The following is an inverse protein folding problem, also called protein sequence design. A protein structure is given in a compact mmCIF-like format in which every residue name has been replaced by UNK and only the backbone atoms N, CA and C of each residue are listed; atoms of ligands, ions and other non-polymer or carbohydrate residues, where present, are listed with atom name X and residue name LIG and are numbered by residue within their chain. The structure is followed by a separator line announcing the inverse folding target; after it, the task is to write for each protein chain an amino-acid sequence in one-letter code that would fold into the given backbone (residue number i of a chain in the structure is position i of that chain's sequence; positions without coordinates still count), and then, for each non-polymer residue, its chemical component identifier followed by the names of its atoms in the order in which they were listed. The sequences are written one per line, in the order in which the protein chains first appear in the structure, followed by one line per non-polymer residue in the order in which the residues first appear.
data_IF_570317223954
#
_entry.id   IF_570317223954
#
_cell.length_a   1.000
_cell.length_b   1.000
_cell.length_c   1.000
_cell.angle_alpha   90.00
_cell.angle_beta   90.00
_cell.angle_gamma   90.00
#
_symmetry.space_group_name_H-M   'P 1'
#
loop_
_entity.id
_entity.type
_entity.pdbx_description
1 polymer ?
#
# COMPACT_ATOMS: atom_id res chain seq x y z
N UNK A 1 -12.28 8.95 30.47
CA UNK A 1 -12.29 7.93 29.45
C UNK A 1 -12.18 9.41 28.15
N UNK A 2 -11.07 9.48 27.55
CA UNK A 2 -10.67 9.74 26.61
C UNK A 2 -10.68 8.98 25.08
N UNK A 3 -11.70 10.12 24.44
CA UNK A 3 -12.01 9.14 23.50
C UNK A 3 -10.38 9.56 22.82
N UNK A 4 -10.13 8.27 22.20
CA UNK A 4 -9.03 8.03 21.20
C UNK A 4 -9.55 8.74 19.90
N UNK A 5 -8.89 9.93 19.75
CA UNK A 5 -8.98 10.21 18.43
C UNK A 5 -8.21 9.73 17.60
N UNK A 6 -8.92 9.61 16.32
CA UNK A 6 -8.12 7.99 14.84
C UNK A 6 -7.15 9.47 14.84
N UNK A 7 -5.95 9.28 14.21
CA UNK A 7 -4.87 10.47 13.47
C UNK A 7 -5.60 10.80 12.73
N UNK A 8 -6.45 10.21 11.91
CA UNK A 8 -7.60 10.51 10.68
C UNK A 8 -8.74 11.21 10.88
N UNK A 9 -9.01 10.75 12.54
CA UNK A 9 -10.34 11.87 12.44
C UNK A 9 -10.05 13.51 12.71
N UNK A 10 -10.72 13.79 11.22
CA UNK A 10 -10.57 15.20 10.52
C UNK A 10 -11.74 15.57 11.81
N UNK A 11 -11.72 16.42 12.87
CA UNK A 11 -12.60 17.19 13.63
C UNK A 11 -13.81 17.84 13.17
N UNK A 12 -14.80 17.38 13.99
CA UNK A 12 -16.11 17.90 12.82
C UNK A 12 -15.88 19.23 12.93
N UNK A 13 -15.43 20.22 12.05
CA UNK A 13 -15.95 21.20 11.69
C UNK A 13 -16.73 21.26 10.68
N UNK A 14 -18.44 20.88 10.66
CA UNK A 14 -19.27 20.65 9.13
C UNK A 14 -19.50 21.51 7.73
N UNK A 15 -18.47 22.55 7.80
CA UNK A 15 -18.49 23.45 6.74
C UNK A 15 -17.32 23.66 5.61
N UNK A 16 -16.24 23.69 6.26
CA UNK A 16 -14.66 23.65 5.95
C UNK A 16 -14.14 22.21 6.01
N UNK A 17 -14.30 21.45 6.49
CA UNK A 17 -13.96 19.47 7.06
C UNK A 17 -14.26 19.59 5.65
N UNK A 18 -15.48 19.39 5.18
CA UNK A 18 -15.65 18.86 3.76
C UNK A 18 -14.93 19.34 2.37
N UNK A 19 -14.55 20.63 2.25
CA UNK A 19 -14.29 20.79 1.10
C UNK A 19 -12.29 20.52 1.51
N UNK A 20 -11.64 20.54 2.11
CA UNK A 20 -10.48 19.86 2.54
C UNK A 20 -10.45 18.41 2.27
N UNK A 21 -11.24 17.71 3.14
CA UNK A 21 -11.22 15.99 2.10
C UNK A 21 -11.72 16.10 1.05
N UNK A 22 -12.43 16.79 0.39
CA UNK A 22 -12.69 16.72 -1.26
C UNK A 22 -11.68 17.12 -1.99
N UNK A 23 -10.86 18.39 -1.90
CA UNK A 23 -9.37 18.38 -2.15
C UNK A 23 -8.29 17.49 -1.85
N UNK A 24 -8.48 16.87 -0.87
CA UNK A 24 -7.04 16.06 -0.63
C UNK A 24 -7.73 14.63 -1.04
N UNK A 25 -8.77 14.27 -1.04
CA UNK A 25 -9.19 12.91 -2.26
C UNK A 25 -8.68 13.52 -3.52
N UNK A 26 -9.23 14.67 -4.35
CA UNK A 26 -8.65 14.84 -5.66
C UNK A 26 -7.09 14.54 -5.73
N UNK A 27 -6.31 15.20 -5.05
CA UNK A 27 -4.70 14.91 -4.99
C UNK A 27 -4.34 13.65 -5.26
N UNK A 28 -5.21 12.64 -3.77
CA UNK A 28 -4.73 11.62 -3.95
C UNK A 28 -5.23 10.67 -4.94
N UNK A 29 -6.02 11.06 -5.56
CA UNK A 29 -6.89 10.05 -6.85
C UNK A 29 -5.84 10.43 -8.20
N UNK A 30 -5.33 12.16 -8.45
CA UNK A 30 -4.92 12.16 -9.14
C UNK A 30 -2.75 11.43 -9.48
N UNK A 31 -2.51 11.30 -8.61
CA UNK A 31 -1.46 10.55 -8.72
C UNK A 31 -1.39 9.00 -9.48
N UNK A 32 -2.38 8.40 -9.77
CA UNK A 32 -1.85 6.93 -10.58
C UNK A 32 -1.70 6.01 -9.75
N UNK A 33 -0.83 6.27 -8.31
CA UNK A 33 -0.62 5.29 -7.65
C UNK A 33 -1.61 4.83 -6.53
N UNK A 34 -1.50 3.16 -6.29
CA UNK A 34 -1.90 2.95 -5.37
C UNK A 34 -1.49 3.54 -3.42
N UNK A 35 -2.74 4.28 -2.75
CA UNK A 35 -1.87 4.66 -1.35
C UNK A 35 -2.95 4.45 -0.34
N UNK A 36 -2.81 3.76 0.74
CA UNK A 36 -3.50 3.70 1.93
C UNK A 36 -2.83 4.00 2.95
N UNK A 37 -3.79 4.08 4.20
CA UNK A 37 -2.99 4.81 5.44
C UNK A 37 -3.60 3.34 6.66
N UNK A 38 -2.57 3.20 7.48
CA UNK A 38 -3.13 1.82 7.98
C UNK A 38 -2.75 2.54 9.55
N UNK A 39 -3.83 1.87 10.69
CA UNK A 39 -3.71 2.02 11.88
C UNK A 39 -2.45 1.17 12.60
N UNK A 40 -1.99 1.31 13.80
CA UNK A 40 -0.87 0.77 14.56
C UNK A 40 -1.30 -0.67 14.62
N UNK A 41 -2.61 -1.49 14.40
CA UNK A 41 -2.90 -2.72 13.66
C UNK A 41 -2.92 -3.70 12.90
N UNK A 42 -2.48 -2.46 12.01
CA UNK A 42 -2.67 -2.82 10.43
C UNK A 42 -3.85 -2.51 9.62
N UNK A 43 -5.03 -1.91 10.63
CA UNK A 43 -6.28 -1.81 9.64
C UNK A 43 -6.43 -0.52 8.61
N UNK A 44 -6.48 -0.96 7.85
CA UNK A 44 -6.80 0.71 6.45
C UNK A 44 -7.70 1.72 7.08
N UNK A 45 -7.30 3.09 7.34
CA UNK A 45 -7.85 3.98 7.91
C UNK A 45 -8.28 4.60 6.25
N UNK A 46 -7.61 4.51 5.18
CA UNK A 46 -7.48 5.52 4.44
C UNK A 46 -7.05 4.72 2.75
N UNK A 47 -7.76 4.69 1.47
CA UNK A 47 -7.14 4.41 0.56
C UNK A 47 -7.54 5.28 -0.25
N UNK A 48 -7.11 5.42 -1.67
CA UNK A 48 -7.66 6.52 -2.56
C UNK A 48 -8.52 5.48 -3.68
N UNK A 49 -8.73 5.92 -4.63
CA UNK A 49 -9.20 5.28 -5.75
C UNK A 49 -8.47 4.34 -6.44
N UNK A 50 -7.13 4.49 -6.90
CA UNK A 50 -6.17 3.93 -7.86
C UNK A 50 -6.45 2.96 -6.79
N UNK A 51 -5.74 2.82 -5.64
CA UNK A 51 -4.96 1.30 -5.09
C UNK A 51 -6.32 0.46 -4.74
N UNK A 52 -7.52 0.95 -4.45
CA UNK A 52 -9.03 -0.04 -4.49
C UNK A 52 -8.95 -0.39 -5.85
N UNK A 53 -9.26 0.12 -6.88
CA UNK A 53 -8.95 -0.21 -8.45
C UNK A 53 -7.85 -1.10 -8.48
N UNK A 54 -6.53 -1.31 -8.02
CA UNK A 54 -5.57 -1.80 -8.66
C UNK A 54 -5.58 -3.54 -7.54
N UNK A 55 -6.30 -2.66 -6.28
CA UNK A 55 -6.68 -4.12 -5.66
C UNK A 55 -7.79 -4.84 -5.78
N UNK A 56 -8.65 -4.52 -6.69
CA UNK A 56 -9.98 -4.97 -7.12
C UNK A 56 -11.30 -5.09 -6.13
N UNK A 57 -11.03 -4.16 -5.33
CA UNK A 57 -12.06 -3.82 -4.47
C UNK A 57 -12.29 -2.67 -4.11
N UNK A 58 -14.07 -2.39 -3.85
CA UNK A 58 -14.43 -1.50 -3.48
C UNK A 58 -13.98 -0.77 -2.07
N UNK A 59 -13.55 0.34 -2.31
CA UNK A 59 -12.95 1.55 -1.25
C UNK A 59 -13.61 1.35 0.14
N UNK A 60 -14.62 1.19 0.11
CA UNK A 60 -16.11 0.85 1.16
C UNK A 60 -15.68 -0.10 2.07
N UNK A 61 -15.26 -0.94 0.83
CA UNK A 61 -15.11 -2.57 1.45
C UNK A 61 -13.54 -2.90 2.04
N UNK A 62 -12.38 -1.85 1.95
CA UNK A 62 -11.57 -2.36 2.14
C UNK A 62 -11.41 -1.52 3.80
N UNK A 63 -12.29 0.09 3.93
CA UNK A 63 -12.01 0.52 5.30
C UNK A 63 -12.47 -0.02 6.51
N UNK A 64 -11.60 -0.47 7.57
CA UNK A 64 -11.27 -0.96 8.35
C UNK A 64 -10.83 -2.55 8.75
N UNK A 65 -10.22 -2.64 7.56
CA UNK A 65 -9.75 -4.28 7.13
C UNK A 65 -8.25 -4.28 7.44
N UNK A 66 -8.14 -5.53 8.13
CA UNK A 66 -6.86 -5.60 7.94
C UNK A 66 -5.93 -6.09 6.51
N UNK A 67 -5.36 -5.04 6.52
CA UNK A 67 -4.39 -4.83 5.40
C UNK A 67 -3.16 -6.29 4.62
N UNK A 68 -2.82 -6.46 5.82
CA UNK A 68 -1.88 -7.64 5.25
C UNK A 68 -2.88 -8.80 4.75
N UNK A 69 -3.99 -9.12 6.33
CA UNK A 69 -4.42 -10.32 5.44
C UNK A 69 -5.39 -10.12 4.38
N UNK A 70 -5.49 -8.94 3.41
CA UNK A 70 -6.26 -8.58 2.72
C UNK A 70 -5.70 -8.95 1.42
N UNK A 71 -4.76 -8.36 1.88
CA UNK A 71 -3.91 -8.56 0.12
C UNK A 71 -2.30 -8.89 0.53
N UNK A 72 -1.38 -9.27 1.10
CA UNK A 72 -0.24 -9.32 1.41
C UNK A 72 0.19 -10.84 2.40
N UNK A 73 -1.23 -11.79 1.96
CA UNK A 73 -1.24 -12.69 3.02
C UNK A 73 -0.24 -14.05 2.57
N UNK A 74 0.66 -13.91 1.03
CA UNK A 74 0.90 -14.71 1.08
C UNK A 74 2.01 -14.15 -0.32
N UNK A 75 2.87 -15.39 -0.13
CA UNK A 75 4.55 -14.83 -1.10
C UNK A 75 3.52 -15.35 -2.46
N UNK A 76 4.60 -15.09 -3.46
CA UNK A 76 3.84 -15.18 -5.07
C UNK A 76 3.90 -16.59 -5.25
N UNK A 77 4.39 -17.46 -4.15
CA UNK A 77 4.30 -18.86 -4.46
C UNK A 77 2.82 -19.38 -3.86
N UNK A 78 2.22 -18.52 -3.70
CA UNK A 78 0.83 -19.06 -2.40
C UNK A 78 1.31 -19.41 -1.52
N UNK A 79 2.47 -19.58 -0.72
CA UNK A 79 2.66 -20.16 0.58
C UNK A 79 2.44 -18.92 1.50
N UNK A 80 2.03 -19.31 3.02
CA UNK A 80 1.50 -17.74 3.65
C UNK A 80 2.71 -17.22 3.85
N UNK A 81 2.23 -15.97 4.22
CA UNK A 81 3.25 -15.06 4.55
C UNK A 81 2.84 -14.51 5.83
N UNK A 82 3.30 -14.81 7.17
CA UNK A 82 3.12 -13.49 8.31
C UNK A 82 3.19 -12.36 8.54
N UNK A 83 2.43 -11.66 9.11
CA UNK A 83 2.69 -10.38 9.52
C UNK A 83 3.74 -10.04 10.47
N UNK A 84 4.50 -11.11 11.18
CA UNK A 84 5.70 -10.65 11.93
C UNK A 84 6.63 -10.85 10.87
N UNK A 85 6.34 -11.27 9.21
CA UNK A 85 8.06 -11.13 8.15
C UNK A 85 7.44 -9.95 7.43
N UNK A 86 6.77 -8.74 7.68
CA UNK A 86 6.30 -8.33 6.72
C UNK A 86 6.82 -7.12 7.20
N UNK A 87 7.93 -6.45 6.31
CA UNK A 87 8.77 -5.46 5.90
C UNK A 87 7.74 -4.33 6.69
N UNK A 88 6.37 -3.84 6.38
CA UNK A 88 5.87 -2.86 6.50
C UNK A 88 5.62 -2.54 7.79
N UNK A 89 5.12 -3.94 8.96
CA UNK A 89 4.99 -3.87 10.10
C UNK A 89 5.98 -4.01 10.82
N UNK A 90 7.24 -4.23 10.17
CA UNK A 90 8.69 -4.52 11.21
C UNK A 90 9.25 -2.89 10.95
N UNK A 91 9.20 -2.54 10.05
CA UNK A 91 9.56 -0.90 9.56
C UNK A 91 8.99 0.19 10.50
N UNK A 92 7.53 0.37 10.61
CA UNK A 92 7.07 1.59 10.79
C UNK A 92 6.69 1.70 12.25
N UNK A 93 6.31 0.17 12.81
CA UNK A 93 6.52 0.36 14.35
C UNK A 93 7.46 0.90 15.18
N UNK A 94 9.10 0.51 14.70
CA UNK A 94 9.98 1.16 14.64
C UNK A 94 10.52 3.00 14.46
N UNK A 95 9.80 3.34 13.77
CA UNK A 95 9.32 5.12 13.03
C UNK A 95 10.54 4.80 12.08
N UNK A 96 10.61 3.88 11.07
CA UNK A 96 11.43 3.92 10.24
C UNK A 96 10.20 3.85 8.76
N UNK A 97 11.02 3.88 7.82
CA UNK A 97 10.65 3.84 6.51
C UNK A 97 10.96 2.76 5.49
N UNK A 98 10.24 1.90 4.41
CA UNK A 98 11.30 1.10 4.01
C UNK A 98 10.19 1.10 2.63
N UNK A 99 11.24 0.19 1.88
CA UNK A 99 10.59 -0.04 0.03
C UNK A 99 11.13 -0.92 -0.56
N UNK A 100 10.18 -1.55 -0.68
CA UNK A 100 10.32 -3.75 -1.43
C UNK A 100 9.47 -3.21 -3.01
N UNK A 101 10.50 -4.17 -3.83
CA UNK A 101 10.39 -4.15 -5.00
C UNK A 101 9.81 -6.03 -5.55
N UNK A 102 10.47 -6.44 -4.67
CA UNK A 102 10.08 -8.46 -4.63
C UNK A 102 9.13 -9.30 -4.24
N UNK A 103 7.81 -8.38 -3.89
CA UNK A 103 6.95 -8.93 -3.60
C UNK A 103 5.48 -8.74 -4.59
N UNK A 104 4.37 -9.57 -3.94
CA UNK A 104 3.59 -9.88 -4.54
C UNK A 104 2.02 -8.57 -3.64
N UNK A 105 1.22 -8.26 -4.25
CA UNK A 105 -0.36 -7.91 -3.67
C UNK A 105 -1.15 -8.90 -4.51
N UNK A 106 -2.07 -8.90 -3.44
CA UNK A 106 -3.31 -9.94 -3.88
C UNK A 106 -4.62 -9.20 -3.74
N UNK A 107 -5.41 -9.24 -4.95
CA UNK A 107 -6.37 -8.67 -5.83
C UNK A 107 -7.56 -9.79 -4.89
N UNK A 108 -8.62 -9.01 -4.80
CA UNK A 108 -9.90 -9.85 -4.23
C UNK A 108 -10.35 -10.73 -4.73
N UNK A 109 -10.03 -11.02 -6.52
CA UNK A 109 -10.13 -11.91 -7.32
C UNK A 109 -8.52 -13.33 -7.20
N UNK A 110 -8.19 -13.33 -6.12
CA UNK A 110 -7.23 -14.00 -5.61
C UNK A 110 -6.09 -14.46 -6.92
N UNK A 111 -6.24 -13.11 -7.52
CA UNK A 111 -4.61 -13.37 -8.54
C UNK A 111 -4.14 -12.11 -7.79
N UNK A 112 -2.23 -12.46 -8.02
CA UNK A 112 -1.54 -11.21 -7.91
C UNK A 112 -0.64 -10.36 -8.47
N UNK A 113 -0.06 -9.61 -8.20
CA UNK A 113 0.32 -9.00 -8.74
C UNK A 113 2.03 -8.42 -8.50
N UNK A 114 3.01 -8.39 -9.47
CA UNK A 114 4.44 -7.53 -9.00
C UNK A 114 4.15 -6.53 -8.12
N UNK A 115 4.89 -6.08 -6.82
CA UNK A 115 4.70 -4.35 -6.94
C UNK A 115 5.75 -4.03 -6.39
N UNK A 116 5.71 -2.70 -6.30
CA UNK A 116 6.79 -1.79 -5.80
C UNK A 116 5.99 -1.27 -4.54
N UNK A 117 6.26 -1.03 -3.20
CA UNK A 117 5.66 -0.43 -2.08
C UNK A 117 6.54 -0.02 -1.26
N UNK A 118 6.55 1.24 -0.88
CA UNK A 118 6.69 2.10 0.08
C UNK A 118 6.33 2.56 1.35
N UNK A 119 6.83 2.29 2.41
CA UNK A 119 6.23 2.86 3.86
C UNK A 119 6.52 3.66 4.20
N UNK A 120 5.92 4.62 4.67
CA UNK A 120 6.51 5.62 5.73
C UNK A 120 5.64 5.58 7.18
N UNK A 121 6.36 5.97 8.16
CA UNK A 121 5.43 5.63 9.71
C UNK A 121 4.50 7.30 9.67
N UNK A 122 3.60 7.24 10.19
CA UNK A 122 2.93 8.48 10.37
C UNK A 122 3.35 8.81 12.58
N UNK A 123 3.97 9.92 12.04
CA UNK A 123 4.65 10.22 13.35
C UNK A 123 3.56 12.04 13.74
N UNK A 124 3.28 11.53 15.09
CA UNK A 124 2.57 12.55 15.56
C UNK A 124 3.51 12.99 16.79
N UNK A 125 3.97 14.06 17.19
CA UNK A 125 4.99 14.36 17.93
C UNK A 125 6.09 13.44 18.00
N UNK A 126 6.40 12.68 19.15
CA UNK A 126 7.62 11.51 19.28
C UNK A 126 6.36 10.27 19.24
N UNK A 127 5.25 10.02 18.89
CA UNK A 127 4.58 8.64 18.66
C UNK A 127 4.33 8.75 17.42
N UNK A 128 4.19 7.19 17.10
CA UNK A 128 4.26 6.15 15.75
C UNK A 128 2.84 6.00 16.25
N UNK A 129 2.06 6.90 14.79
CA UNK A 129 0.59 6.64 15.25
C UNK A 129 -0.19 5.52 13.45
N UNK A 130 0.75 5.01 13.05
CA UNK A 130 0.62 4.22 11.99
C UNK A 130 1.29 4.65 10.68
N UNK A 131 1.01 4.19 9.54
CA UNK A 131 1.58 4.30 8.24
C UNK A 131 0.88 4.32 6.97
N UNK A 132 1.59 5.63 5.79
CA UNK A 132 1.02 5.30 5.27
C UNK A 132 1.84 4.58 4.00
N UNK A 133 1.23 3.46 2.88
CA UNK A 133 1.82 3.36 2.40
C UNK A 133 1.43 3.37 0.92
N UNK A 134 2.43 3.75 -0.19
CA UNK A 134 2.37 3.88 -1.82
C UNK A 134 2.55 2.78 -2.38
N UNK A 135 1.77 2.38 -3.58
CA UNK A 135 2.51 0.80 -4.32
C UNK A 135 2.15 1.61 -5.93
N UNK A 136 2.92 0.63 -6.24
CA UNK A 136 2.48 0.27 -7.70
C UNK A 136 2.41 -0.87 -8.48
N UNK A 137 1.92 -1.27 -9.49
CA UNK A 137 2.13 -2.60 -10.25
C UNK A 137 3.39 -2.64 -10.88
N UNK A 138 3.99 -3.58 -11.12
CA UNK A 138 5.37 -3.47 -11.97
C UNK A 138 5.63 -4.14 -12.37
N UNK A 139 4.26 -4.93 -13.19
CA UNK A 139 4.34 -6.60 -14.12
C UNK A 139 4.80 -5.66 -15.09
N UNK A 140 4.54 -4.76 -16.06
CA UNK A 140 4.81 -4.39 -17.44
C UNK A 140 6.36 -3.91 -17.17
N UNK A 141 6.75 -3.47 -16.25
CA UNK A 141 7.88 -3.02 -16.18
C UNK A 141 8.74 -4.37 -15.73
N UNK A 142 8.35 -5.28 -15.08
CA UNK A 142 9.36 -6.54 -14.51
C UNK A 142 9.48 -6.98 -15.84
N UNK A 143 8.36 -7.46 -16.83
CA UNK A 143 8.34 -7.90 -18.33
C UNK A 143 9.09 -7.57 -19.43
N UNK A 144 9.50 -5.79 -19.19
CA UNK A 144 10.40 -5.34 -20.53
C UNK A 144 11.87 -5.76 -19.56
N UNK A 145 11.90 -5.75 -18.54
CA UNK A 145 13.37 -6.01 -18.21
C UNK A 145 13.74 -7.08 -18.52
N UNK A 146 12.80 -8.02 -17.98
CA UNK A 146 13.03 -9.87 -18.50
C UNK A 146 13.40 -10.23 -20.26
N UNK A 147 12.11 -9.14 -21.08
CA UNK A 147 12.51 -9.19 -22.69
C UNK A 147 14.11 -8.66 -22.93
N UNK A 148 14.12 -7.63 -22.51
CA UNK A 148 15.38 -6.75 -22.54
C UNK A 148 16.65 -7.83 -22.09
N UNK A 149 16.57 -8.45 -21.41
CA UNK A 149 17.50 -9.18 -20.22
C UNK A 149 18.30 -10.47 -21.70
N UNK A 150 16.73 -11.23 -22.02
CA UNK A 150 16.84 -12.31 -23.16
C UNK A 150 17.16 -12.02 -24.16
N UNK A 151 17.16 -10.68 -25.13
CA UNK A 151 17.23 -10.37 -26.04
C UNK A 151 19.17 -10.03 -25.92
N UNK A 152 19.48 -9.45 -24.77
CA UNK A 152 21.20 -9.30 -24.65
C UNK A 152 21.66 -10.38 -24.64
N UNK A 153 21.23 -11.42 -24.16
CA UNK A 153 21.37 -12.64 -23.76
C UNK A 153 21.68 -13.33 -25.20
N UNK A 154 21.02 -13.60 -26.06
CA UNK A 154 20.50 -13.98 -27.43
C UNK A 154 21.97 -13.29 -28.59
N UNK A 155 22.03 -11.96 -28.00
CA UNK A 155 22.59 -10.92 -29.10
C UNK A 155 24.06 -11.76 -28.70
N UNK A 156 24.72 -11.97 -27.07
CA UNK A 156 25.72 -12.53 -26.79
C UNK A 156 26.29 -13.92 -27.15
N UNK A 157 25.17 -14.30 -27.48
CA UNK A 157 25.67 -16.12 -27.91
C UNK A 157 25.58 -16.21 -29.38
N UNK A 158 24.95 -15.41 -30.57
CA UNK A 158 25.28 -14.89 -31.61
C UNK A 158 26.83 -14.21 -32.24
N UNK A 159 27.22 -13.87 -31.46
CA UNK A 159 28.61 -13.17 -31.27
C UNK A 159 29.50 -14.15 -30.91
#
# INVERSE_FOLDING_TARGET
MLLETSPFSFAHNKGTSSLWQHQLNLLLDSTGEGIFGIDLDGHCVFINRAGANLLGWEAADILGQNMHELTHHSHADGSHYPDTDCPIFNAFRQGLACRIDTEVFWRKDHTSFAVEYSSYPIIDGDEVRGAVITFVDITARRQAAQDLQRANASLARAN
#
